data_IF_419726957762
#
_entry.id   IF_419726957762
#
_cell.length_a   1.000
_cell.length_b   1.000
_cell.length_c   1.000
_cell.angle_alpha   90.00
_cell.angle_beta   90.00
_cell.angle_gamma   90.00
#
_symmetry.space_group_name_H-M   'P 1'
#
loop_
_entity.id
_entity.type
_entity.pdbx_description
1 polymer ?
#
# COMPACT_ATOMS: atom_id res chain seq x y z
N UNK A 1 49.43 -18.35 -12.43
CA UNK A 1 48.67 -17.45 -13.05
C UNK A 1 46.84 -18.22 -13.06
N UNK A 2 46.23 -17.73 -12.06
CA UNK A 2 45.02 -18.28 -12.07
C UNK A 2 43.86 -16.87 -12.92
N UNK A 3 42.78 -18.19 -13.40
CA UNK A 3 41.87 -17.31 -14.18
C UNK A 3 40.99 -16.39 -14.21
N UNK A 4 40.10 -15.47 -14.37
CA UNK A 4 39.36 -14.96 -13.70
C UNK A 4 37.96 -15.70 -13.04
N UNK A 5 37.77 -16.56 -13.87
CA UNK A 5 36.62 -17.74 -13.51
C UNK A 5 36.73 -17.95 -12.24
N UNK A 6 38.05 -17.97 -11.83
CA UNK A 6 38.21 -18.95 -10.03
C UNK A 6 38.31 -17.78 -9.05
N UNK A 7 38.77 -16.74 -9.61
CA UNK A 7 38.30 -15.47 -8.99
C UNK A 7 36.39 -14.75 -8.48
N UNK A 8 35.85 -15.51 -9.54
CA UNK A 8 34.45 -15.30 -9.36
C UNK A 8 33.53 -16.74 -8.48
N UNK A 9 33.94 -17.75 -8.95
CA UNK A 9 33.87 -18.62 -8.00
C UNK A 9 33.73 -18.59 -6.76
N UNK A 10 35.29 -18.03 -6.38
CA UNK A 10 35.59 -18.30 -4.83
C UNK A 10 34.36 -16.61 -4.00
N UNK A 11 34.08 -15.50 -4.79
CA UNK A 11 33.09 -14.61 -4.04
C UNK A 11 32.12 -15.06 -4.58
N UNK A 12 31.13 -15.77 -4.95
CA UNK A 12 30.38 -16.46 -5.36
C UNK A 12 30.05 -17.63 -3.88
N UNK A 13 30.77 -18.25 -3.87
CA UNK A 13 30.77 -19.74 -2.70
C UNK A 13 30.92 -18.61 -1.31
N UNK A 14 31.84 -17.46 -1.19
CA UNK A 14 31.90 -16.79 0.10
C UNK A 14 30.50 -16.24 0.37
N UNK A 15 29.79 -15.38 -0.51
CA UNK A 15 28.57 -14.73 -0.50
C UNK A 15 27.06 -15.86 -0.54
N UNK A 16 27.67 -17.17 -0.63
CA UNK A 16 25.78 -18.28 -0.43
C UNK A 16 26.80 -18.55 0.78
N UNK A 17 27.79 -19.06 1.63
CA UNK A 17 28.07 -18.87 3.19
C UNK A 17 28.13 -18.07 3.98
N UNK A 18 27.32 -16.56 3.61
CA UNK A 18 26.77 -15.65 4.74
C UNK A 18 25.10 -15.71 4.56
N UNK A 19 24.90 -16.34 4.06
CA UNK A 19 23.41 -16.78 3.84
C UNK A 19 23.03 -17.95 4.14
N UNK A 20 24.11 -18.70 4.63
CA UNK A 20 23.15 -20.01 5.11
C UNK A 20 24.20 -20.24 6.54
N UNK A 21 23.79 -19.02 7.90
CA UNK A 21 23.71 -19.28 9.01
C UNK A 21 23.03 -20.12 9.58
N UNK A 22 23.21 -21.39 10.34
CA UNK A 22 22.57 -22.33 11.13
C UNK A 22 22.46 -21.99 12.65
N UNK A 23 21.70 -21.30 13.28
CA UNK A 23 21.07 -21.56 14.73
C UNK A 23 21.61 -20.22 15.54
N UNK A 24 20.90 -19.95 16.65
CA UNK A 24 20.91 -18.46 17.53
C UNK A 24 21.61 -19.17 18.43
N UNK A 25 22.06 -18.39 19.57
CA UNK A 25 21.19 -18.39 20.68
C UNK A 25 21.34 -16.59 21.33
N UNK A 26 20.62 -15.86 21.95
CA UNK A 26 20.37 -15.03 22.90
C UNK A 26 20.88 -13.63 23.10
N UNK A 27 19.76 -13.27 23.41
CA UNK A 27 19.50 -11.99 23.95
C UNK A 27 19.18 -10.48 23.24
N UNK A 28 18.60 -9.84 22.96
CA UNK A 28 17.54 -8.78 22.73
C UNK A 28 19.01 -7.26 22.25
N UNK A 29 19.24 -6.50 21.49
CA UNK A 29 18.61 -5.41 21.57
C UNK A 29 17.80 -4.97 20.65
N UNK A 30 16.61 -3.73 21.50
CA UNK A 30 15.80 -2.71 21.07
C UNK A 30 16.28 -1.81 19.66
N UNK A 31 15.70 -1.55 18.68
CA UNK A 31 16.04 -0.99 17.63
C UNK A 31 16.33 -1.87 16.58
N UNK A 32 15.32 -1.91 15.47
CA UNK A 32 15.07 -0.76 14.63
C UNK A 32 13.53 -1.08 14.00
N UNK A 33 12.61 0.19 14.18
CA UNK A 33 11.34 0.12 13.66
C UNK A 33 11.14 0.56 12.44
N UNK A 34 12.66 0.72 11.19
CA UNK A 34 12.57 1.84 10.37
C UNK A 34 12.01 0.61 9.23
N UNK A 35 12.11 -0.51 9.24
CA UNK A 35 11.37 -1.04 8.10
C UNK A 35 9.99 -1.32 8.04
N UNK A 36 9.10 -1.12 9.18
CA UNK A 36 7.81 -0.80 9.11
C UNK A 36 7.21 0.15 9.01
N UNK A 37 7.59 1.57 9.19
CA UNK A 37 7.33 2.61 8.98
C UNK A 37 7.27 2.87 7.34
N UNK A 38 8.30 2.55 6.73
CA UNK A 38 8.19 2.53 5.26
C UNK A 38 7.84 1.38 4.29
N UNK A 39 7.19 0.80 5.04
CA UNK A 39 6.32 -0.29 4.33
C UNK A 39 5.08 0.01 4.55
N UNK A 40 4.81 0.58 5.72
CA UNK A 40 3.41 0.71 5.91
C UNK A 40 3.01 2.12 4.82
N UNK A 41 3.89 3.05 4.89
CA UNK A 41 4.19 4.57 3.55
C UNK A 41 3.46 4.12 2.28
N UNK A 42 4.69 2.83 2.31
CA UNK A 42 4.42 2.13 0.69
C UNK A 42 3.05 1.66 0.37
N UNK A 43 2.39 1.09 1.69
CA UNK A 43 1.01 0.03 1.87
C UNK A 43 0.04 1.44 1.48
N UNK A 44 0.04 2.93 2.15
CA UNK A 44 -0.52 3.96 2.07
C UNK A 44 -0.80 4.26 0.79
N UNK A 45 0.53 4.63 0.40
CA UNK A 45 0.54 5.42 -0.92
C UNK A 45 0.17 4.68 -2.21
N UNK A 46 0.33 3.01 -2.14
CA UNK A 46 -0.44 1.69 -3.06
C UNK A 46 -2.16 2.20 -2.85
N UNK A 47 -2.45 2.02 -1.50
CA UNK A 47 -3.86 2.06 -0.90
C UNK A 47 -4.95 3.73 -1.88
N UNK A 48 -3.61 4.69 -1.59
CA UNK A 48 -4.26 5.77 -2.19
C UNK A 48 -4.33 5.96 -3.48
N UNK A 49 -3.44 5.44 -4.36
CA UNK A 49 -3.24 5.55 -5.57
C UNK A 49 -4.28 4.67 -6.15
N UNK A 50 -4.80 3.22 -5.51
CA UNK A 50 -5.86 2.16 -6.30
C UNK A 50 -7.49 2.89 -5.73
N UNK A 51 -7.54 3.98 -4.86
CA UNK A 51 -8.56 4.61 -4.79
C UNK A 51 -8.70 5.78 -5.26
N UNK A 52 -7.33 6.51 -5.75
CA UNK A 52 -7.84 7.72 -6.53
C UNK A 52 -8.11 7.19 -7.96
N UNK A 53 -7.15 6.19 -8.45
CA UNK A 53 -7.77 5.24 -9.47
C UNK A 53 -9.16 5.13 -9.55
N UNK A 54 -9.57 4.22 -8.91
CA UNK A 54 -10.64 3.58 -8.82
C UNK A 54 -11.78 5.08 -8.64
N UNK A 55 -11.94 6.12 -8.32
CA UNK A 55 -12.80 7.14 -8.36
C UNK A 55 -12.63 7.85 -9.24
N UNK A 56 -11.70 8.09 -10.06
CA UNK A 56 -11.00 8.75 -11.10
C UNK A 56 -12.12 8.00 -12.42
N UNK A 57 -11.89 6.85 -12.21
CA UNK A 57 -12.79 5.67 -13.52
C UNK A 57 -13.80 5.40 -13.13
N UNK A 58 -14.24 5.48 -12.21
CA UNK A 58 -16.18 5.69 -11.79
C UNK A 58 -16.66 6.62 -11.97
N UNK A 59 -15.88 8.03 -11.67
CA UNK A 59 -16.70 9.35 -11.71
C UNK A 59 -16.85 9.89 -13.11
N UNK A 60 -15.73 9.48 -14.12
CA UNK A 60 -15.08 9.88 -15.73
C UNK A 60 -14.55 11.30 -15.58
N UNK A 61 -13.74 11.12 -14.16
CA UNK A 61 -13.07 12.56 -14.13
C UNK A 61 -12.21 12.51 -13.88
N UNK A 62 -11.53 14.03 -14.97
CA UNK A 62 -10.44 14.06 -14.85
C UNK A 62 -9.18 13.93 -14.03
N UNK A 63 -7.81 13.80 -13.94
CA UNK A 63 -6.99 13.37 -12.43
C UNK A 63 -6.79 14.86 -12.00
N UNK A 64 -6.61 16.11 -12.71
CA UNK A 64 -6.31 16.86 -12.73
C UNK A 64 -7.38 17.84 -11.74
N UNK A 65 -8.72 17.24 -11.85
CA UNK A 65 -10.15 17.98 -10.93
C UNK A 65 -10.02 16.73 -10.04
N UNK A 66 -9.59 15.59 -9.69
CA UNK A 66 -9.88 15.11 -8.43
C UNK A 66 -9.04 15.58 -7.18
N UNK A 67 -10.42 16.59 -6.51
CA UNK A 67 -9.96 17.54 -5.42
C UNK A 67 -10.46 16.80 -4.37
N UNK A 68 -9.88 16.78 -2.96
CA UNK A 68 -10.60 15.94 -1.92
C UNK A 68 -11.32 16.54 -1.29
N UNK A 69 -11.98 18.16 -1.73
CA UNK A 69 -13.13 18.94 -0.80
C UNK A 69 -14.48 18.40 -1.89
N UNK A 70 -14.69 17.48 -3.01
CA UNK A 70 -15.39 16.88 -3.78
C UNK A 70 -16.63 15.95 -3.54
N UNK A 71 -17.16 16.46 -3.23
CA UNK A 71 -18.49 15.40 -2.54
C UNK A 71 -18.80 14.16 -3.13
N UNK A 72 -18.33 13.47 -2.50
CA UNK A 72 -19.15 11.52 -3.18
C UNK A 72 -20.56 12.01 -4.03
N UNK A 73 -21.65 12.10 -3.14
CA UNK A 73 -22.82 12.06 -3.97
C UNK A 73 -23.02 13.39 -4.55
N UNK A 74 -22.69 14.13 -4.23
CA UNK A 74 -22.92 15.23 -5.44
C UNK A 74 -22.03 16.02 -6.10
N UNK A 75 -21.03 15.95 -5.89
CA UNK A 75 -20.17 16.49 -7.49
C UNK A 75 -19.32 15.52 -7.74
N UNK A 76 -19.02 14.34 -7.60
CA UNK A 76 -19.21 12.79 -8.18
C UNK A 76 -20.41 12.18 -8.34
N UNK A 77 -21.39 12.72 -7.87
CA UNK A 77 -22.76 11.73 -8.76
C UNK A 77 -22.45 10.58 -8.27
N UNK A 78 -21.68 10.22 -7.51
CA UNK A 78 -21.77 8.80 -6.83
C UNK A 78 -22.99 8.00 -6.01
N UNK A 79 -23.37 7.13 -6.21
CA UNK A 79 -24.61 5.94 -5.92
C UNK A 79 -24.07 5.19 -4.89
N UNK A 80 -24.78 4.58 -3.86
CA UNK A 80 -24.22 3.66 -3.32
C UNK A 80 -23.04 2.37 -3.74
N UNK A 81 -24.02 1.69 -4.85
CA UNK A 81 -23.42 0.73 -6.05
C UNK A 81 -22.28 1.70 -6.42
N UNK A 82 -21.68 2.83 -7.19
CA UNK A 82 -20.32 3.18 -7.58
C UNK A 82 -19.44 2.91 -6.87
N UNK A 83 -20.07 3.93 -5.21
CA UNK A 83 -18.75 3.77 -3.75
C UNK A 83 -18.44 2.11 -3.48
N UNK A 84 -19.68 1.20 -3.59
CA UNK A 84 -19.61 0.03 -3.04
C UNK A 84 -18.01 -0.83 -4.53
N UNK A 85 -18.03 -0.29 -5.40
CA UNK A 85 -17.49 -0.56 -7.09
C UNK A 85 -15.55 -0.04 -6.73
N UNK A 86 -16.11 1.08 -6.00
CA UNK A 86 -14.62 1.75 -5.94
C UNK A 86 -14.38 0.98 -4.74
N UNK A 87 -14.73 1.06 -3.37
CA UNK A 87 -14.48 -0.07 -2.38
C UNK A 87 -13.95 -1.23 -2.72
N UNK A 88 -14.85 -2.20 -3.26
CA UNK A 88 -14.14 -4.02 -3.94
C UNK A 88 -12.91 -3.91 -4.45
N UNK A 89 -13.05 -2.10 -5.62
CA UNK A 89 -11.77 -2.63 -6.03
C UNK A 89 -10.50 -2.01 -5.00
N UNK A 90 -10.05 -0.94 -4.49
CA UNK A 90 -9.35 -0.50 -3.21
C UNK A 90 -9.13 -1.91 -2.67
N UNK A 91 -9.80 -2.63 -1.66
CA UNK A 91 -9.78 -3.91 -0.80
C UNK A 91 -9.28 -4.74 -1.79
N UNK A 92 -9.18 -5.03 -3.35
CA UNK A 92 -9.00 -5.97 -4.03
C UNK A 92 -7.23 -5.92 -4.31
N UNK A 93 -7.16 -4.01 -4.35
CA UNK A 93 -5.50 -4.01 -5.15
C UNK A 93 -4.62 -3.64 -3.89
N UNK A 94 -5.19 -3.01 -2.55
CA UNK A 94 -4.40 -2.95 -1.43
C UNK A 94 -4.46 -3.77 -0.77
N UNK A 95 -5.18 -5.15 -0.61
CA UNK A 95 -5.56 -5.85 0.38
C UNK A 95 -5.89 -5.65 1.59
N UNK A 96 -6.74 -4.73 1.73
CA UNK A 96 -7.36 -3.88 3.20
C UNK A 96 -8.75 -4.53 3.09
N UNK A 97 -9.10 -3.75 4.40
CA UNK A 97 -10.91 -4.34 4.47
C UNK A 97 -11.06 -2.89 5.31
N UNK A 98 -12.74 -2.53 4.75
CA UNK A 98 -13.55 -1.05 5.21
C UNK A 98 -14.37 -1.53 5.56
N UNK A 99 -14.65 -0.89 6.39
CA UNK A 99 -16.19 -1.37 7.34
C UNK A 99 -17.36 -0.38 6.59
N UNK A 100 -18.77 -1.13 6.25
CA UNK A 100 -19.28 -0.32 6.22
C UNK A 100 -19.99 0.95 6.69
N UNK A 101 -20.10 0.79 7.99
CA UNK A 101 -20.37 1.72 8.71
C UNK A 101 -19.46 3.02 8.73
N UNK A 102 -18.32 2.76 8.16
CA UNK A 102 -16.86 3.86 7.74
C UNK A 102 -17.81 4.29 6.39
N UNK A 103 -17.94 3.30 5.43
CA UNK A 103 -18.48 3.82 4.20
C UNK A 103 -19.36 4.90 3.87
N UNK A 104 -20.91 4.25 4.98
CA UNK A 104 -21.89 5.18 4.84
C UNK A 104 -21.46 6.57 5.24
N UNK A 105 -20.52 6.75 6.41
CA UNK A 105 -20.26 8.28 6.85
C UNK A 105 -19.39 8.82 5.93
N UNK A 106 -18.88 8.66 4.77
CA UNK A 106 -17.93 9.55 3.66
C UNK A 106 -18.61 10.74 2.93
N UNK A 107 -18.56 11.37 3.69
CA UNK A 107 -19.16 12.88 2.26
C UNK A 107 -18.01 13.31 1.58
N UNK A 108 -16.98 12.95 1.31
CA UNK A 108 -16.11 13.69 0.87
C UNK A 108 -15.03 12.77 0.02
N UNK A 109 -14.51 13.06 -0.95
CA UNK A 109 -12.75 11.90 -2.08
C UNK A 109 -11.79 11.92 -1.21
N UNK A 110 -11.98 13.41 0.38
CA UNK A 110 -10.83 13.09 1.39
C UNK A 110 -11.21 11.96 2.84
N UNK A 111 -12.34 12.40 2.69
CA UNK A 111 -12.67 11.45 3.80
C UNK A 111 -12.61 9.74 3.22
N UNK A 112 -12.69 9.47 2.08
CA UNK A 112 -12.31 8.04 1.16
C UNK A 112 -10.89 7.76 1.31
N UNK A 113 -10.08 8.63 0.84
CA UNK A 113 -8.52 8.66 0.58
C UNK A 113 -7.89 8.39 2.21
N UNK A 114 -8.83 9.49 3.42
CA UNK A 114 -8.21 9.23 4.27
C UNK A 114 -8.57 7.58 5.45
N UNK A 115 -9.85 7.21 4.76
CA UNK A 115 -9.81 6.09 5.43
C UNK A 115 -9.51 4.74 5.03
N UNK A 116 -8.86 4.82 3.53
CA UNK A 116 -8.49 4.09 3.00
C UNK A 116 -6.65 4.11 3.56
N UNK A 117 -6.41 5.17 3.21
CA UNK A 117 -5.04 5.25 4.12
C UNK A 117 -4.70 4.58 5.62
N UNK A 118 -5.67 4.80 6.53
CA UNK A 118 -5.97 4.86 7.80
C UNK A 118 -5.71 2.31 7.61
N UNK A 119 -6.73 2.50 7.00
CA UNK A 119 -7.10 0.78 6.81
C UNK A 119 -5.38 0.14 6.02
N UNK A 120 -4.94 0.76 5.58
CA UNK A 120 -3.26 0.57 4.95
C UNK A 120 -2.15 0.44 5.91
N UNK A 121 -2.52 1.47 6.77
CA UNK A 121 -1.73 1.18 7.74
C UNK A 121 -1.58 0.14 8.74
N UNK A 122 -2.94 0.08 8.88
CA UNK A 122 -3.30 -0.98 9.98
C UNK A 122 -3.23 -2.38 9.99
N UNK A 123 -3.22 -3.32 8.82
CA UNK A 123 -2.22 -4.26 8.15
C UNK A 123 -1.05 -4.70 7.73
#
# INVERSE_FOLDING_TARGET
MGSIADLLGDQLRAGLAQLVNPDVPDEAPDAAPASSESAAETAQDRAREAAMEAVVDEADLDPVDARGELTLRGDLDMDDVSLYAVVARVEREAKVTLNDSQIEKWVTLADLLDAVSDAASNH
#
